data_IF_771356984649
#
_entry.id   IF_771356984649
#
_cell.length_a   1.000
_cell.length_b   1.000
_cell.length_c   1.000
_cell.angle_alpha   90.00
_cell.angle_beta   90.00
_cell.angle_gamma   90.00
#
_symmetry.space_group_name_H-M   'P 1'
#
loop_
_entity.id
_entity.type
_entity.pdbx_description
1 polymer ?
#
# COMPACT_ATOMS: atom_id res chain seq x y z
N UNK A 1 27.58 -10.59 17.05
CA UNK A 1 26.30 -10.10 16.79
C UNK A 1 26.08 -10.53 18.44
N UNK A 2 25.37 -9.84 18.90
CA UNK A 2 24.67 -10.02 20.46
C UNK A 2 23.80 -10.50 20.23
N UNK A 3 23.07 -11.24 21.22
CA UNK A 3 21.51 -11.88 21.11
C UNK A 3 20.78 -11.03 21.28
N UNK A 4 20.93 -10.00 21.40
CA UNK A 4 19.39 -8.34 21.17
C UNK A 4 19.73 -8.26 19.95
N UNK A 5 20.68 -8.10 19.05
CA UNK A 5 21.01 -7.86 17.73
C UNK A 5 20.08 -8.89 16.79
N UNK A 6 20.20 -10.23 17.52
CA UNK A 6 19.54 -10.96 16.67
C UNK A 6 18.14 -11.46 16.63
N UNK A 7 17.69 -10.72 17.96
CA UNK A 7 16.25 -10.41 18.84
C UNK A 7 15.50 -9.41 17.61
N UNK A 8 16.16 -8.20 17.19
CA UNK A 8 16.24 -7.37 16.46
C UNK A 8 16.17 -7.84 14.72
N UNK A 9 16.80 -8.30 14.45
CA UNK A 9 16.38 -9.00 13.32
C UNK A 9 15.42 -9.85 12.81
N UNK A 10 15.26 -10.93 14.02
CA UNK A 10 14.40 -11.44 13.83
C UNK A 10 12.68 -10.72 13.97
N UNK A 11 12.79 -9.79 14.79
CA UNK A 11 11.64 -8.69 14.92
C UNK A 11 11.38 -8.34 13.70
N UNK A 12 12.55 -7.51 12.86
CA UNK A 12 12.42 -6.82 11.67
C UNK A 12 11.79 -7.77 10.62
N UNK A 13 12.09 -8.90 10.70
CA UNK A 13 11.87 -9.58 9.58
C UNK A 13 10.49 -10.01 9.29
N UNK A 14 9.85 -9.85 11.03
CA UNK A 14 8.35 -10.96 11.27
C UNK A 14 7.49 -9.44 11.16
N UNK A 15 8.18 -8.40 11.09
CA UNK A 15 7.62 -6.96 11.14
C UNK A 15 7.16 -6.69 9.42
N UNK A 16 8.75 -7.33 9.01
CA UNK A 16 8.23 -7.12 6.88
C UNK A 16 7.32 -7.87 6.87
N UNK A 17 6.94 -9.10 7.14
CA UNK A 17 6.12 -10.13 6.89
C UNK A 17 4.90 -9.58 7.09
N UNK A 18 4.67 -8.91 8.07
CA UNK A 18 3.34 -8.67 8.94
C UNK A 18 2.94 -7.07 7.45
N UNK A 19 4.10 -6.54 7.33
CA UNK A 19 3.69 -5.35 6.62
C UNK A 19 3.39 -6.21 4.93
N UNK A 20 4.17 -6.27 4.34
CA UNK A 20 3.77 -7.79 3.30
C UNK A 20 2.36 -8.26 2.84
N UNK A 21 1.64 -8.77 4.12
CA UNK A 21 0.43 -8.95 4.43
C UNK A 21 -0.75 -8.12 4.45
N UNK A 22 -0.42 -6.43 4.14
CA UNK A 22 -1.11 -5.26 4.50
C UNK A 22 -1.96 -5.22 3.60
N UNK A 23 -2.81 -4.55 3.49
CA UNK A 23 -4.07 -4.78 2.41
C UNK A 23 -3.74 -4.27 1.24
N UNK A 24 -3.23 -3.30 1.28
CA UNK A 24 -2.28 -2.58 -0.28
C UNK A 24 -1.47 -4.01 -0.81
N UNK A 25 -0.63 -4.67 -0.40
CA UNK A 25 0.00 -5.83 -0.78
C UNK A 25 -0.84 -6.90 -1.59
N UNK A 26 -2.10 -7.13 -0.50
CA UNK A 26 -2.76 -8.13 -0.94
C UNK A 26 -3.08 -7.73 -2.20
N UNK A 27 -4.07 -6.32 -2.20
CA UNK A 27 -5.08 -5.63 -3.39
C UNK A 27 -4.30 -5.61 -4.44
N UNK A 28 -2.84 -5.04 -4.69
CA UNK A 28 -1.91 -5.00 -5.48
C UNK A 28 -1.50 -6.30 -6.04
N UNK A 29 -1.18 -7.07 -5.73
CA UNK A 29 -0.57 -8.43 -6.23
C UNK A 29 -1.46 -9.00 -6.87
N UNK A 30 -2.99 -9.24 -6.24
CA UNK A 30 -4.15 -10.03 -6.91
C UNK A 30 -4.32 -9.18 -7.91
N UNK A 31 -4.22 -8.12 -8.49
CA UNK A 31 -4.17 -7.24 -9.18
C UNK A 31 -3.65 -7.46 -10.37
N UNK A 32 -2.21 -7.29 -10.42
CA UNK A 32 -1.41 -7.98 -11.28
C UNK A 32 -1.26 -9.19 -11.07
N UNK A 33 -1.52 -10.24 -10.26
CA UNK A 33 -1.46 -11.60 -11.05
C UNK A 33 -2.53 -11.57 -11.60
N UNK A 34 -4.02 -11.35 -11.51
CA UNK A 34 -5.06 -11.47 -12.28
C UNK A 34 -5.14 -11.10 -13.55
N UNK A 35 -4.38 -9.78 -13.96
CA UNK A 35 -4.12 -9.35 -15.17
C UNK A 35 -3.38 -9.89 -16.33
N UNK A 36 -2.54 -10.93 -15.93
CA UNK A 36 -1.00 -11.98 -16.43
C UNK A 36 -2.16 -13.16 -17.52
N UNK A 37 -1.46 -13.29 -18.38
CA UNK A 37 -2.19 -14.89 -18.93
C UNK A 37 -0.98 -16.33 -18.40
N UNK A 38 -0.35 -16.16 -17.78
CA UNK A 38 0.28 -16.91 -17.15
C UNK A 38 1.05 -16.93 -15.95
N UNK A 39 1.27 -17.74 -14.93
CA UNK A 39 1.53 -17.92 -13.67
C UNK A 39 3.07 -17.52 -13.49
N UNK A 40 4.05 -17.26 -14.47
CA UNK A 40 5.35 -17.32 -14.53
C UNK A 40 4.85 -15.53 -14.87
N UNK A 41 3.99 -15.11 -15.44
CA UNK A 41 4.36 -13.52 -15.68
C UNK A 41 3.68 -13.08 -14.39
N UNK A 42 2.57 -13.55 -13.97
CA UNK A 42 2.08 -12.90 -12.72
C UNK A 42 2.86 -13.42 -11.50
N UNK A 43 3.93 -14.29 -11.58
CA UNK A 43 4.86 -14.03 -10.20
C UNK A 43 5.94 -13.29 -10.64
N UNK A 44 6.15 -12.56 -11.59
CA UNK A 44 7.48 -11.88 -11.62
C UNK A 44 7.24 -10.82 -11.75
N UNK A 45 5.76 -10.10 -12.19
CA UNK A 45 5.53 -9.16 -12.13
C UNK A 45 5.23 -8.40 -10.73
N UNK A 46 4.83 -9.30 -9.67
CA UNK A 46 4.49 -9.33 -8.73
C UNK A 46 6.01 -9.29 -7.98
N UNK A 47 6.76 -9.80 -7.97
CA UNK A 47 8.62 -9.69 -7.47
C UNK A 47 8.71 -7.93 -7.76
N UNK A 48 9.00 -7.85 -9.59
CA UNK A 48 9.31 -6.39 -10.02
C UNK A 48 8.23 -5.24 -8.74
N UNK A 49 7.34 -5.57 -8.58
CA UNK A 49 6.32 -4.76 -7.83
C UNK A 49 7.16 -4.94 -6.22
N UNK A 50 7.40 -6.48 -5.69
CA UNK A 50 8.05 -5.91 -4.16
C UNK A 50 9.29 -5.52 -4.31
N UNK A 51 10.26 -5.20 -5.39
CA UNK A 51 11.47 -5.00 -5.50
C UNK A 51 11.46 -3.83 -5.47
N UNK A 52 10.50 -3.04 -6.33
CA UNK A 52 10.32 -1.72 -6.69
C UNK A 52 9.92 -0.66 -5.00
N UNK A 53 9.13 -1.66 -4.60
CA UNK A 53 8.53 -1.03 -3.16
C UNK A 53 10.19 -1.17 -1.86
N UNK A 54 11.00 -1.80 -1.98
CA UNK A 54 11.38 -2.64 -1.28
C UNK A 54 13.58 -1.23 -1.95
N UNK A 55 13.09 -1.27 -2.50
CA UNK A 55 13.92 0.03 -3.16
C UNK A 55 13.83 1.25 -2.95
N UNK A 56 12.59 1.88 -2.93
CA UNK A 56 12.29 2.83 -2.03
C UNK A 56 12.31 3.22 -0.12
N UNK A 57 12.11 2.03 0.12
CA UNK A 57 12.23 1.81 1.37
C UNK A 57 13.78 1.87 1.88
N UNK A 58 14.36 0.76 1.22
CA UNK A 58 16.15 1.04 1.85
C UNK A 58 16.57 2.31 0.99
N UNK A 59 16.27 2.71 0.14
CA UNK A 59 16.94 4.38 -0.44
C UNK A 59 16.40 4.99 0.61
N UNK A 60 15.74 5.67 1.11
CA UNK A 60 14.43 6.26 1.80
C UNK A 60 15.10 6.26 3.82
N UNK A 61 14.96 5.46 4.07
CA UNK A 61 15.43 4.67 5.44
C UNK A 61 17.08 4.55 5.73
N UNK A 62 17.96 4.34 4.29
CA UNK A 62 19.62 4.17 4.56
C UNK A 62 19.72 5.66 4.23
N UNK A 63 19.02 7.01 3.82
CA UNK A 63 19.30 8.33 3.94
C UNK A 63 19.40 8.44 5.16
N UNK A 64 18.12 8.70 6.10
CA UNK A 64 17.78 8.94 7.36
C UNK A 64 18.58 8.14 8.64
N UNK A 65 19.16 6.72 8.40
CA UNK A 65 20.31 5.97 9.04
C UNK A 65 21.80 6.75 8.83
N UNK A 66 21.59 6.87 7.88
CA UNK A 66 23.50 7.53 7.43
C UNK A 66 23.19 8.66 7.87
N UNK A 67 22.23 9.61 7.58
CA UNK A 67 22.43 11.02 8.03
C UNK A 67 22.24 11.31 9.57
N UNK A 68 22.26 10.18 9.88
CA UNK A 68 21.29 10.57 11.54
C UNK A 68 20.25 11.84 12.07
N UNK A 69 19.91 12.33 10.43
CA UNK A 69 18.38 13.02 10.71
C UNK A 69 16.90 12.73 11.59
N UNK A 70 16.66 12.94 12.73
CA UNK A 70 15.27 13.01 12.92
C UNK A 70 14.50 13.67 11.92
N UNK A 71 13.27 13.00 11.86
CA UNK A 71 12.33 13.51 10.84
C UNK A 71 11.95 14.72 11.46
N UNK A 72 11.70 16.01 11.19
CA UNK A 72 11.03 16.98 12.59
C UNK A 72 9.75 16.21 12.68
N UNK A 73 9.12 16.85 14.17
CA UNK A 73 7.99 16.80 14.51
C UNK A 73 6.79 16.96 13.47
N UNK A 74 7.30 18.64 12.77
CA UNK A 74 6.11 19.28 12.13
C UNK A 74 5.99 17.86 10.96
N UNK A 75 7.20 17.43 10.38
CA UNK A 75 6.62 16.47 9.26
C UNK A 75 6.22 15.29 9.79
N UNK A 76 6.47 14.50 10.77
CA UNK A 76 5.40 13.65 11.36
C UNK A 76 3.87 13.67 11.44
N UNK A 77 3.55 15.12 12.12
CA UNK A 77 1.97 15.46 12.40
C UNK A 77 1.42 15.64 11.21
N UNK A 78 1.72 16.16 9.85
CA UNK A 78 1.58 16.11 8.58
C UNK A 78 1.30 14.84 8.11
N UNK A 79 2.24 14.77 8.03
CA UNK A 79 2.12 12.65 7.69
C UNK A 79 1.30 11.73 8.07
N UNK A 80 1.22 11.65 9.52
CA UNK A 80 0.07 11.26 10.50
C UNK A 80 -1.05 11.69 10.36
N UNK A 81 -1.38 12.65 9.77
CA UNK A 81 -3.16 13.34 9.09
C UNK A 81 -3.17 13.19 8.10
N UNK A 82 -2.76 13.14 7.33
CA UNK A 82 -2.55 12.54 5.57
C UNK A 82 -2.83 11.07 5.23
N UNK A 83 -2.01 10.12 6.52
CA UNK A 83 -2.43 8.84 6.55
C UNK A 83 -3.95 8.71 6.78
N UNK A 84 -4.29 9.56 8.23
CA UNK A 84 -5.47 9.24 8.63
C UNK A 84 -6.45 9.94 7.62
N UNK A 85 -6.47 11.22 6.91
CA UNK A 85 -7.56 11.38 5.61
C UNK A 85 -7.64 10.50 4.79
N UNK A 86 -6.39 9.51 4.55
CA UNK A 86 -6.90 8.60 3.43
C UNK A 86 -7.23 7.73 3.85
N UNK A 87 -6.93 6.81 4.95
CA UNK A 87 -7.66 5.84 5.63
C UNK A 87 -9.21 6.16 6.13
N UNK A 88 -9.63 7.39 6.45
CA UNK A 88 -11.24 7.63 6.57
C UNK A 88 -11.45 7.56 4.89
N UNK A 89 -11.23 8.42 4.39
CA UNK A 89 -11.30 8.16 2.85
C UNK A 89 -11.54 7.05 2.07
N UNK A 90 -10.69 6.04 2.39
CA UNK A 90 -10.90 4.34 2.10
C UNK A 90 -12.08 3.81 2.83
N UNK A 91 -12.00 4.22 3.68
CA UNK A 91 -13.52 3.25 4.82
C UNK A 91 -14.45 3.78 4.13
N UNK A 92 -15.10 5.35 4.22
CA UNK A 92 -15.99 5.79 3.44
C UNK A 92 -16.59 5.20 2.15
N UNK A 93 -15.44 4.95 1.02
CA UNK A 93 -15.39 4.46 0.05
C UNK A 93 -15.82 2.74 0.11
N UNK A 94 -15.06 2.00 0.69
CA UNK A 94 -15.36 0.65 0.84
C UNK A 94 -17.13 0.61 1.50
N UNK A 95 -17.42 1.42 2.57
CA UNK A 95 -18.74 1.57 2.81
C UNK A 95 -19.98 1.37 2.04
N UNK A 96 -19.80 2.73 1.26
CA UNK A 96 -20.56 3.00 -0.17
C UNK A 96 -20.47 1.92 -1.07
N UNK A 97 -19.23 1.76 -1.62
CA UNK A 97 -18.97 0.46 -2.40
C UNK A 97 -20.10 -0.73 -1.94
N UNK A 98 -19.80 -1.33 -0.84
CA UNK A 98 -20.57 -2.14 0.03
C UNK A 98 -21.98 -1.65 -0.26
N UNK A 99 -22.41 -1.02 -0.07
CA UNK A 99 -23.96 -0.87 -0.13
C UNK A 99 -24.90 -0.92 -1.65
N UNK A 100 -23.89 -0.18 -2.30
CA UNK A 100 -24.07 -0.42 -3.66
C UNK A 100 -24.02 -1.35 -4.74
N UNK A 101 -22.39 -2.10 -4.43
CA UNK A 101 -22.29 -3.36 -5.29
C UNK A 101 -22.75 -4.56 -4.84
N UNK A 102 -22.58 -4.61 -3.56
CA UNK A 102 -22.94 -5.61 -2.79
C UNK A 102 -21.62 -6.66 -2.76
N UNK A 103 -21.85 -7.69 -3.30
CA UNK A 103 -20.55 -8.87 -3.50
C UNK A 103 -19.90 -8.64 -4.34
N UNK A 104 -20.54 -8.19 -5.54
CA UNK A 104 -19.62 -7.50 -6.79
C UNK A 104 -18.58 -6.96 -6.55
N UNK A 105 -18.52 -5.89 -5.14
CA UNK A 105 -16.91 -5.33 -4.95
C UNK A 105 -15.93 -5.62 -5.19
N UNK A 106 -15.17 -5.20 -5.92
CA UNK A 106 -13.82 -5.58 -5.99
C UNK A 106 -12.88 -5.19 -5.32
N UNK A 107 -11.78 -5.49 -4.05
CA UNK A 107 -10.91 -4.81 -3.31
C UNK A 107 -10.10 -4.09 -4.38
N UNK A 108 -9.62 -2.79 -4.16
CA UNK A 108 -8.32 -2.17 -4.93
C UNK A 108 -7.40 -2.02 -3.62
N UNK A 109 -6.06 -1.31 -4.36
CA UNK A 109 -5.16 -0.94 -3.36
C UNK A 109 -5.66 0.61 -3.25
N UNK A 110 -5.41 1.02 -2.05
CA UNK A 110 -5.49 2.75 -1.96
C UNK A 110 -5.23 3.53 -2.75
N UNK A 111 -3.70 3.18 -3.34
CA UNK A 111 -3.35 3.77 -4.75
C UNK A 111 -3.97 4.09 -6.01
N UNK A 112 -4.67 2.56 -6.59
CA UNK A 112 -5.36 2.76 -7.28
C UNK A 112 -6.80 3.81 -7.61
N UNK A 113 -7.29 3.60 -6.15
CA UNK A 113 -8.65 4.45 -5.94
C UNK A 113 -8.16 5.53 -5.61
N UNK A 114 -7.33 6.15 -5.67
CA UNK A 114 -6.41 7.30 -5.76
C UNK A 114 -6.05 8.10 -6.96
N UNK A 115 -5.62 7.08 -7.22
CA UNK A 115 -4.91 7.71 -9.30
C UNK A 115 -6.88 7.11 -9.62
N UNK A 116 -7.57 6.27 -9.64
CA UNK A 116 -8.91 6.66 -10.64
C UNK A 116 -9.86 7.73 -9.79
N UNK A 117 -9.83 7.83 -8.72
CA UNK A 117 -10.15 9.15 -8.51
C UNK A 117 -9.70 10.39 -8.86
N UNK A 118 -8.14 10.67 -8.75
CA UNK A 118 -7.48 11.64 -9.56
C UNK A 118 -7.83 11.63 -11.15
N UNK A 119 -8.11 10.84 -11.56
CA UNK A 119 -8.22 10.22 -13.05
C UNK A 119 -9.72 10.64 -14.07
N UNK A 120 -10.85 10.37 -12.65
CA UNK A 120 -11.87 10.73 -12.99
C UNK A 120 -12.17 12.31 -12.80
N UNK A 121 -11.55 12.56 -11.57
CA UNK A 121 -11.49 14.44 -12.09
C UNK A 121 -11.12 15.50 -12.69
N UNK A 122 -9.82 14.57 -13.54
CA UNK A 122 -9.17 15.07 -14.51
C UNK A 122 -10.09 14.79 -15.57
N UNK A 123 -10.53 13.79 -16.10
CA UNK A 123 -11.93 13.69 -17.29
C UNK A 123 -12.83 14.55 -16.94
N UNK A 124 -13.69 14.41 -15.82
CA UNK A 124 -14.95 15.75 -15.43
C UNK A 124 -14.24 17.25 -15.56
N UNK A 125 -12.93 17.68 -14.97
CA UNK A 125 -12.64 18.92 -15.27
C UNK A 125 -12.46 19.64 -16.51
N UNK A 126 -11.75 18.66 -17.86
CA UNK A 126 -11.44 18.50 -18.77
C UNK A 126 -13.18 18.49 -19.78
N UNK A 127 -13.98 17.71 -19.29
CA UNK A 127 -15.41 17.79 -20.20
C UNK A 127 -15.99 18.93 -19.56
N UNK A 128 -16.32 19.43 -18.66
CA UNK A 128 -16.16 21.02 -17.85
C UNK A 128 -16.27 21.71 -18.37
N UNK A 129 -14.39 22.13 -18.71
CA UNK A 129 -13.84 23.21 -19.42
C UNK A 129 -13.91 23.00 -20.79
N UNK A 130 -14.51 21.84 -21.85
CA UNK A 130 -14.58 21.95 -23.04
C UNK A 130 -16.41 22.18 -22.96
N UNK A 131 -17.62 22.04 -22.64
CA UNK A 131 -18.57 22.35 -22.11
C UNK A 131 -18.65 24.14 -22.04
N UNK A 132 -17.55 24.37 -21.58
CA UNK A 132 -17.57 25.76 -20.99
C UNK A 132 -17.30 26.86 -22.33
N UNK A 133 -16.18 26.35 -23.30
CA UNK A 133 -15.76 26.53 -24.55
C UNK A 133 -16.35 26.41 -25.54
N UNK A 134 -17.90 26.07 -25.44
CA UNK A 134 -18.76 25.78 -26.48
C UNK A 134 -19.07 24.47 -27.76
N UNK A 135 -17.86 23.22 -27.01
CA UNK A 135 -17.82 22.22 -27.74
C UNK A 135 -19.21 21.41 -28.42
N UNK A 136 -19.56 20.91 -29.18
CA UNK A 136 -21.28 20.34 -28.96
C UNK A 136 -21.06 18.89 -29.13
N UNK A 137 -20.35 18.38 -29.27
CA UNK A 137 -19.48 16.86 -29.45
C UNK A 137 -20.22 15.70 -28.98
N UNK A 138 -20.81 14.91 -28.79
CA UNK A 138 -20.93 13.58 -27.85
C UNK A 138 -20.12 12.73 -27.24
N UNK A 139 -20.06 12.90 -26.10
CA UNK A 139 -19.48 12.45 -25.08
C UNK A 139 -18.98 10.39 -25.89
N UNK A 140 -17.57 10.50 -25.70
CA UNK A 140 -17.29 9.15 -26.36
C UNK A 140 -17.65 8.54 -24.96
N UNK A 141 -18.31 6.98 -25.51
CA UNK A 141 -19.04 6.38 -24.27
C UNK A 141 -18.06 6.09 -23.98
N UNK A 142 -16.96 6.11 -22.12
CA UNK A 142 -16.57 5.68 -21.79
C UNK A 142 -16.59 4.14 -21.72
N UNK A 143 -15.92 3.31 -22.11
CA UNK A 143 -15.86 1.85 -22.50
C UNK A 143 -15.35 1.48 -21.11
N UNK A 144 -16.72 1.37 -20.49
CA UNK A 144 -16.22 0.51 -18.97
C UNK A 144 -14.75 -0.73 -19.22
N UNK A 145 -13.75 -0.45 -19.35
CA UNK A 145 -12.55 -1.14 -19.25
C UNK A 145 -11.46 -0.39 -19.66
N UNK A 146 -11.83 0.36 -20.65
CA UNK A 146 -10.11 0.74 -21.28
C UNK A 146 -9.75 1.94 -20.48
N UNK A 147 -10.03 2.55 -19.19
CA UNK A 147 -9.83 3.68 -18.19
C UNK A 147 -9.31 2.97 -17.35
N UNK A 148 -9.04 1.99 -16.99
CA UNK A 148 -8.21 1.48 -15.76
C UNK A 148 -6.92 1.75 -15.82
N UNK A 149 -6.88 2.48 -14.85
CA UNK A 149 -5.47 2.44 -14.47
C UNK A 149 -4.47 1.22 -14.60
N UNK A 150 -3.44 1.07 -15.08
CA UNK A 150 -2.48 0.11 -15.26
C UNK A 150 -3.09 -1.70 -15.62
N UNK A 151 -4.35 -1.42 -16.73
CA UNK A 151 -4.76 -2.61 -17.54
C UNK A 151 -3.63 -3.68 -17.81
N UNK A 152 -2.68 -3.28 -18.01
CA UNK A 152 -1.42 -4.26 -18.57
C UNK A 152 -0.15 -3.99 -17.80
N UNK A 153 0.07 -5.01 -16.86
CA UNK A 153 1.22 -4.64 -15.97
C UNK A 153 2.27 -5.10 -16.76
N UNK A 154 3.76 -4.40 -17.46
CA UNK A 154 4.67 -4.79 -17.58
C UNK A 154 5.77 -4.22 -16.70
N UNK A 155 7.33 -4.51 -17.29
CA UNK A 155 8.42 -4.71 -16.12
C UNK A 155 8.33 -3.31 -15.57
N UNK A 156 8.64 -1.60 -16.53
CA UNK A 156 8.89 -0.62 -15.70
C UNK A 156 7.39 -0.15 -15.28
N UNK A 157 6.12 -0.77 -15.29
CA UNK A 157 4.58 -0.17 -14.54
C UNK A 157 5.01 -1.10 -13.06
N UNK A 158 5.38 -2.19 -13.30
CA UNK A 158 5.15 -3.09 -11.97
C UNK A 158 5.92 -2.49 -10.79
N UNK A 159 7.36 -2.47 -11.49
CA UNK A 159 8.28 -1.76 -10.49
C UNK A 159 7.97 -0.42 -9.77
N UNK A 160 7.36 0.27 -10.95
CA UNK A 160 6.84 2.13 -10.77
C UNK A 160 6.09 2.34 -9.72
N UNK A 161 5.25 1.18 -9.86
CA UNK A 161 4.18 1.01 -8.64
C UNK A 161 4.02 0.68 -7.46
N UNK A 162 5.47 -0.24 -7.57
CA UNK A 162 6.00 -1.02 -6.10
C UNK A 162 6.50 0.57 -5.56
N UNK A 163 7.75 1.49 -6.51
CA UNK A 163 8.10 2.28 -5.89
C UNK A 163 7.42 3.54 -5.70
N UNK A 164 6.41 3.22 -5.89
CA UNK A 164 5.39 4.62 -5.70
C UNK A 164 4.60 4.52 -4.01
N UNK A 165 4.19 2.92 -3.94
CA UNK A 165 3.46 2.38 -2.90
C UNK A 165 4.51 2.46 -1.82
N UNK A 166 5.98 2.05 -1.87
CA UNK A 166 7.48 2.23 -0.83
C UNK A 166 7.13 3.97 -0.69
N UNK A 167 7.01 4.61 -1.55
CA UNK A 167 7.09 6.20 -0.92
C UNK A 167 5.40 6.52 0.24
N UNK A 168 4.46 5.98 0.04
CA UNK A 168 3.60 5.84 1.05
C UNK A 168 3.52 6.16 2.65
N UNK A 169 2.17 6.69 2.65
CA UNK A 169 2.70 7.13 3.97
C UNK A 169 2.94 6.24 5.38
N UNK A 170 3.19 5.06 5.52
CA UNK A 170 3.69 3.89 6.43
C UNK A 170 5.30 4.20 6.57
N UNK A 171 6.12 4.77 5.28
CA UNK A 171 7.44 4.65 5.46
C UNK A 171 8.21 5.27 7.02
N UNK A 172 7.52 6.91 7.01
CA UNK A 172 8.39 7.34 7.80
C UNK A 172 7.74 6.52 9.40
N UNK A 173 6.53 6.46 9.73
CA UNK A 173 6.35 5.38 10.90
C UNK A 173 6.99 4.38 11.15
N UNK A 174 7.64 3.46 9.75
CA UNK A 174 8.15 2.16 9.92
C UNK A 174 9.29 2.76 10.29
N UNK A 175 10.14 3.84 9.99
CA UNK A 175 11.90 4.17 10.12
C UNK A 175 12.12 4.30 11.61
N UNK A 176 11.24 4.46 12.21
CA UNK A 176 11.49 4.40 13.88
C UNK A 176 12.01 3.50 14.21
N UNK A 177 11.82 2.01 13.87
CA UNK A 177 12.85 1.18 14.21
C UNK A 177 14.24 1.06 13.66
N UNK A 178 14.10 1.24 12.94
CA UNK A 178 15.83 1.54 12.13
C UNK A 178 16.36 2.03 12.88
N UNK A 179 16.09 3.56 13.47
CA UNK A 179 16.97 4.70 13.86
C UNK A 179 16.80 4.03 15.41
N UNK A 180 15.80 3.42 15.90
CA UNK A 180 16.24 2.88 17.28
C UNK A 180 16.95 1.27 17.00
N UNK A 181 16.90 0.49 16.34
CA UNK A 181 18.39 -0.31 16.07
C UNK A 181 19.65 0.36 15.95
N UNK A 182 19.80 1.43 15.21
CA UNK A 182 21.25 2.33 14.81
C UNK A 182 21.39 2.67 15.95
N UNK A 183 20.91 3.29 16.29
CA UNK A 183 21.53 4.03 18.37
C UNK A 183 21.57 2.96 19.00
N UNK A 184 20.56 2.02 19.04
CA UNK A 184 21.13 0.62 20.28
C UNK A 184 22.73 -0.36 19.39
N UNK A 185 22.39 -0.44 18.23
CA UNK A 185 23.56 -1.11 17.68
C UNK A 185 24.78 -0.77 16.83
N UNK A 186 24.34 0.83 16.63
CA UNK A 186 24.94 1.12 15.77
C UNK A 186 24.26 1.30 14.24
N UNK A 187 24.96 2.10 13.00
CA UNK A 187 24.72 2.35 11.67
C UNK A 187 24.58 1.05 11.08
N UNK A 188 25.77 0.29 11.52
CA UNK A 188 25.46 -1.21 10.38
C UNK A 188 24.48 -2.34 10.93
N UNK A 189 23.67 -1.98 12.25
CA UNK A 189 22.85 -2.86 12.55
C UNK A 189 21.71 -1.99 12.22
N UNK A 190 20.90 -0.89 12.00
CA UNK A 190 20.12 0.33 11.47
C UNK A 190 19.92 -0.36 9.93
N UNK A 191 20.98 -0.44 9.37
CA UNK A 191 21.04 -1.07 7.82
C UNK A 191 20.56 -2.75 7.54
N UNK A 192 21.10 -3.57 8.61
CA UNK A 192 21.03 -4.58 8.47
C UNK A 192 19.30 -4.93 8.76
N UNK A 193 19.09 -4.48 9.89
CA UNK A 193 17.63 -4.63 10.36
C UNK A 193 16.74 -3.83 8.78
N UNK A 194 16.86 -2.50 8.22
CA UNK A 194 16.46 -2.16 6.89
C UNK A 194 16.23 -3.32 6.07
N UNK A 195 16.92 -3.95 6.00
CA UNK A 195 17.67 -4.97 4.66
C UNK A 195 16.63 -6.21 5.34
N UNK A 196 16.76 -6.51 6.75
CA UNK A 196 16.11 -7.87 6.74
C UNK A 196 14.31 -7.66 7.12
N UNK A 197 14.13 -6.27 7.09
CA UNK A 197 12.86 -5.84 7.02
C UNK A 197 12.30 -6.19 5.41
N UNK A 198 12.86 -5.58 4.56
CA UNK A 198 12.49 -5.80 3.36
C UNK A 198 12.51 -6.67 2.36
N UNK A 199 13.45 -7.76 3.05
CA UNK A 199 13.59 -9.15 2.68
C UNK A 199 12.31 -9.69 3.47
N UNK A 200 12.06 -9.36 4.88
CA UNK A 200 10.67 -10.00 5.02
C UNK A 200 9.17 -9.49 4.06
N UNK A 201 9.43 -8.59 4.01
CA UNK A 201 8.13 -7.50 2.83
C UNK A 201 8.28 -8.48 1.32
N UNK A 202 9.58 -8.76 0.56
CA UNK A 202 9.41 -9.50 -0.77
C UNK A 202 9.19 -10.95 -0.41
N UNK A 203 9.54 -11.84 0.64
CA UNK A 203 9.27 -12.97 1.38
C UNK A 203 7.10 -13.10 1.33
N UNK A 204 6.91 -12.34 2.07
CA UNK A 204 5.65 -12.22 1.77
C UNK A 204 4.26 -11.69 0.81
N UNK A 205 5.34 -11.20 0.06
CA UNK A 205 4.63 -10.48 -1.33
C UNK A 205 5.00 -11.75 -2.25
N UNK A 206 5.89 -12.26 -1.84
CA UNK A 206 6.03 -14.06 -2.90
C UNK A 206 5.63 -14.83 -2.42
N UNK A 207 4.85 -14.97 -1.28
CA UNK A 207 4.36 -16.15 -0.88
C UNK A 207 2.04 -15.56 -1.41
N UNK A 208 2.00 -14.09 -1.19
CA UNK A 208 0.68 -13.78 -1.66
C UNK A 208 0.70 -14.46 -3.08
N UNK A 209 1.55 -13.55 -3.87
CA UNK A 209 2.05 -13.97 -4.97
C UNK A 209 1.65 -15.44 -5.60
N UNK A 210 2.40 -16.17 -5.23
CA UNK A 210 2.16 -17.53 -5.42
C UNK A 210 0.55 -18.12 -4.96
N UNK A 211 0.23 -17.56 -3.59
CA UNK A 211 -1.39 -18.15 -3.14
C UNK A 211 -2.39 -17.45 -4.13
N UNK A 212 -2.16 -16.59 -4.66
CA UNK A 212 -2.93 -15.45 -5.83
C UNK A 212 -3.11 -16.87 -7.27
N UNK A 213 -1.80 -16.81 -7.88
CA UNK A 213 -1.22 -17.68 -8.95
C UNK A 213 -2.30 -18.83 -9.25
N UNK A 214 -1.71 -20.01 -7.85
CA UNK A 214 -2.18 -21.24 -8.01
C UNK A 214 -3.69 -21.07 -7.36
N UNK A 215 -4.42 -20.36 -6.80
CA UNK A 215 -6.28 -19.93 -6.45
C UNK A 215 -5.88 -20.68 -5.21
N UNK A 216 -4.74 -20.37 -4.26
CA UNK A 216 -5.17 -20.49 -2.85
C UNK A 216 -5.79 -19.09 -2.15
N UNK A 217 -5.68 -18.40 -2.53
CA UNK A 217 -6.77 -16.99 -2.27
C UNK A 217 -7.76 -17.42 -2.75
N UNK A 218 -8.52 -18.72 -2.56
CA UNK A 218 -9.69 -19.30 -3.01
C UNK A 218 -11.40 -18.37 -2.00
N UNK A 219 -10.37 -17.60 -0.98
CA UNK A 219 -11.38 -16.96 0.01
C UNK A 219 -12.10 -15.69 -0.61
N UNK A 220 -12.00 -15.34 -2.06
CA UNK A 220 -12.70 -14.66 -2.82
C UNK A 220 -13.96 -15.33 -3.54
N UNK A 221 -14.23 -16.91 -3.45
CA UNK A 221 -15.55 -17.39 -3.63
C UNK A 221 -16.64 -17.44 -2.81
N UNK A 222 -16.00 -16.87 -1.43
CA UNK A 222 -17.45 -16.53 -0.83
C UNK A 222 -17.89 -15.87 -0.25
N UNK A 223 -19.14 -14.99 -0.91
CA UNK A 223 -19.65 -13.81 -0.67
C UNK A 223 -19.48 -13.48 0.86
N UNK A 224 -19.99 -14.31 1.80
CA UNK A 224 -19.83 -13.44 3.15
C UNK A 224 -18.32 -13.06 3.71
N UNK A 225 -17.37 -14.65 3.33
CA UNK A 225 -16.18 -14.22 3.84
C UNK A 225 -15.49 -12.31 3.19
N UNK A 226 -15.89 -12.43 1.47
CA UNK A 226 -15.93 -11.03 0.92
C UNK A 226 -16.40 -9.98 1.82
N UNK A 227 -17.69 -9.79 1.87
CA UNK A 227 -18.14 -8.91 2.40
C UNK A 227 -17.95 -8.72 4.06
N UNK A 228 -17.77 -9.47 4.68
CA UNK A 228 -17.07 -9.71 6.15
C UNK A 228 -15.97 -8.82 6.06
N UNK A 229 -14.79 -9.45 5.05
CA UNK A 229 -13.32 -8.64 5.36
C UNK A 229 -13.62 -7.25 5.13
N UNK A 230 -14.01 -7.32 4.01
CA UNK A 230 -14.72 -5.50 3.68
C UNK A 230 -15.25 -4.67 4.25
N UNK A 231 -16.20 -4.87 5.53
CA UNK A 231 -16.19 -4.72 6.62
C UNK A 231 -15.76 -4.21 7.97
N UNK A 232 -14.29 -5.35 8.07
CA UNK A 232 -13.55 -5.04 9.07
C UNK A 232 -12.52 -4.03 8.28
N UNK A 233 -12.25 -3.97 7.31
CA UNK A 233 -11.38 -3.26 6.39
C UNK A 233 -11.49 -1.56 6.69
N UNK A 234 -13.21 -1.60 6.33
CA UNK A 234 -13.87 -0.52 6.44
C UNK A 234 -13.84 0.14 7.53
N UNK A 235 -13.89 -0.32 8.81
CA UNK A 235 -14.09 -0.23 10.29
C UNK A 235 -13.22 0.58 11.24
N UNK A 236 -11.84 -0.52 10.76
CA UNK A 236 -10.51 -0.51 11.06
C UNK A 236 -9.70 0.74 9.86
N UNK A 237 -10.39 1.21 9.27
CA UNK A 237 -9.89 2.26 8.14
C UNK A 237 -10.39 3.58 8.82
N UNK A 238 -11.94 2.97 9.35
CA UNK A 238 -12.74 4.84 9.64
C UNK A 238 -11.69 4.86 11.07
N UNK A 239 -11.98 3.73 12.14
CA UNK A 239 -11.22 4.52 13.31
C UNK A 239 -9.72 4.50 13.95
N UNK A 240 -8.56 3.67 12.64
CA UNK A 240 -7.38 4.58 13.41
C UNK A 240 -6.92 5.90 12.00
N UNK A 241 -7.79 6.04 11.07
CA UNK A 241 -8.01 6.78 10.18
C UNK A 241 -8.60 8.05 10.81
N UNK A 242 -9.53 8.13 12.24
CA UNK A 242 -10.53 9.22 12.52
C UNK A 242 -9.32 9.52 13.81
N UNK A 243 -8.52 8.37 14.11
CA UNK A 243 -7.17 8.86 15.91
C UNK A 243 -6.23 9.49 15.07
N UNK A 244 -5.42 9.47 14.09
CA UNK A 244 -4.76 9.75 13.22
C UNK A 244 -5.14 11.14 12.30
N UNK A 245 -6.12 11.57 11.76
CA UNK A 245 -6.52 12.84 11.25
C UNK A 245 -6.93 13.53 12.28
N UNK A 246 -7.41 13.43 13.60
CA UNK A 246 -7.48 14.11 14.55
C UNK A 246 -6.29 14.47 15.85
N UNK A 247 -5.32 13.66 15.32
CA UNK A 247 -3.95 13.37 16.26
C UNK A 247 -4.21 13.02 17.69
N UNK A 248 -5.13 11.92 17.61
CA UNK A 248 -5.31 11.37 18.99
C UNK A 248 -4.91 10.08 19.19
N UNK A 249 -3.50 9.90 18.32
CA UNK A 249 -3.03 8.40 17.95
C UNK A 249 -2.16 8.08 19.35
N UNK A 250 -2.01 8.68 20.29
CA UNK A 250 -1.29 8.35 21.32
C UNK A 250 -2.10 7.51 22.94
N UNK A 251 -3.54 7.46 22.00
CA UNK A 251 -4.40 6.51 23.05
C UNK A 251 -4.40 5.45 22.27
N UNK A 252 -3.75 5.26 20.93
CA UNK A 252 -3.52 3.34 20.56
C UNK A 252 -2.44 2.97 21.97
N UNK A 253 -2.53 1.74 22.01
CA UNK A 253 -1.53 1.43 22.98
C UNK A 253 -0.08 1.45 22.24
N UNK A 254 1.05 2.03 22.80
CA UNK A 254 2.15 2.14 22.52
C UNK A 254 2.91 0.72 22.25
N UNK A 255 3.63 0.55 21.06
CA UNK A 255 4.90 -0.39 21.11
C UNK A 255 5.79 -0.47 21.46
N UNK A 256 5.18 -0.40 22.94
CA UNK A 256 6.56 -0.01 23.76
C UNK A 256 7.37 -1.85 23.89
#
# INVERSE_FOLDING_TARGET
MTGTEWALLGASYLLGLRHGFDWDHIAAITDITSSQDNAKSGLWYSTLYALGHGFVVIVLGAILILSGFAVPDSVETVMERFVGATLVFLGIWVFVSLARHGAEFRLRSRWMLMFQWVHRMKLRVRAWLRRRRGATEEIPEVQKGADEPFANYGVKTSFGVGMLHGVGAETPTQVLIFLAAADTGGRGIGLATLVVFVAGIVTMNTLIAVGSVFGFIGATHSKAIYLATGVIIGVFSLGIGGLFLFGISDVLPALN
#
